data_IF_682077502441
#
_entry.id   IF_682077502441
#
_cell.length_a   1.000
_cell.length_b   1.000
_cell.length_c   1.000
_cell.angle_alpha   90.00
_cell.angle_beta   90.00
_cell.angle_gamma   90.00
#
_symmetry.space_group_name_H-M   'P 1'
#
loop_
_entity.id
_entity.type
_entity.pdbx_description
1 polymer ?
#
# COMPACT_ATOMS: atom_id res chain seq x y z
N UNK A 1 -5.15 -21.37 -13.07
CA UNK A 1 -4.68 -19.82 -13.20
C UNK A 1 -5.25 -19.21 -11.51
N UNK A 2 -4.72 -19.83 -10.50
CA UNK A 2 -5.51 -19.21 -9.02
C UNK A 2 -4.45 -19.51 -8.37
N UNK A 3 -3.63 -17.99 -7.99
CA UNK A 3 -2.75 -17.68 -6.77
C UNK A 3 -2.26 -15.97 -6.71
N UNK A 4 -3.39 -15.05 -6.05
CA UNK A 4 -2.73 -14.40 -5.14
C UNK A 4 -3.75 -13.44 -5.03
N UNK A 5 -4.92 -13.33 -4.99
CA UNK A 5 -6.17 -12.60 -4.34
C UNK A 5 -6.13 -12.48 -3.06
N UNK A 6 -5.63 -13.03 -2.24
CA UNK A 6 -5.59 -12.84 -0.82
C UNK A 6 -4.30 -12.40 -0.05
N UNK A 7 -3.32 -11.96 -1.43
CA UNK A 7 -2.33 -11.11 -0.52
C UNK A 7 -2.33 -9.45 -0.55
N UNK A 8 -3.38 -9.00 -1.00
CA UNK A 8 -3.69 -7.53 -1.28
C UNK A 8 -4.05 -7.21 -0.31
N UNK A 9 -3.90 -5.81 0.07
CA UNK A 9 -4.00 -5.02 1.29
C UNK A 9 -4.34 -4.00 1.03
N UNK A 10 -5.96 -3.33 1.29
CA UNK A 10 -6.52 -2.42 0.80
C UNK A 10 -5.89 -0.94 1.23
N UNK A 11 -5.56 0.16 0.87
CA UNK A 11 -5.14 0.99 1.63
C UNK A 11 -5.52 1.50 3.40
N UNK A 12 -6.62 1.21 3.41
CA UNK A 12 -7.17 1.62 4.98
C UNK A 12 -6.52 0.65 5.94
N UNK A 13 -6.15 -0.40 5.80
CA UNK A 13 -5.83 -1.73 6.26
C UNK A 13 -4.22 -1.23 6.32
N UNK A 14 -3.70 -1.38 5.05
CA UNK A 14 -2.41 -0.45 4.84
C UNK A 14 -1.92 0.53 5.74
N UNK A 15 -2.41 1.36 5.86
CA UNK A 15 -2.02 2.59 6.80
C UNK A 15 -2.30 2.57 8.15
N UNK A 16 -3.00 1.38 9.02
CA UNK A 16 -3.25 0.66 10.00
C UNK A 16 -2.33 0.06 10.31
N UNK A 17 -1.75 -0.88 9.91
CA UNK A 17 -0.79 -1.99 9.85
C UNK A 17 0.75 -0.83 9.98
N UNK A 18 1.00 0.25 9.19
CA UNK A 18 2.05 1.39 8.65
C UNK A 18 1.79 2.14 10.53
N UNK A 19 0.44 2.35 11.01
CA UNK A 19 0.98 3.31 11.61
C UNK A 19 0.68 4.77 11.36
N UNK A 20 0.66 4.78 9.96
CA UNK A 20 0.18 6.52 9.54
C UNK A 20 -0.85 6.28 8.58
N UNK A 21 -1.15 7.65 8.42
CA UNK A 21 -2.45 8.61 7.61
C UNK A 21 -2.56 7.40 6.30
N UNK A 22 -3.63 7.48 5.87
CA UNK A 22 -3.88 7.18 4.39
C UNK A 22 -3.61 8.10 3.61
N UNK A 23 -3.66 9.35 4.06
CA UNK A 23 -2.68 10.58 3.16
C UNK A 23 -1.60 10.21 2.57
N UNK A 24 -0.22 9.95 3.70
CA UNK A 24 0.94 9.74 4.01
C UNK A 24 1.33 8.62 2.92
N UNK A 25 0.38 7.61 3.49
CA UNK A 25 0.50 6.63 2.73
C UNK A 25 0.90 6.26 1.16
N UNK A 26 -0.56 7.34 0.67
CA UNK A 26 -0.42 7.52 -0.56
C UNK A 26 0.65 8.48 -0.92
N UNK A 27 1.44 9.17 -0.49
CA UNK A 27 2.50 10.14 -0.96
C UNK A 27 3.57 9.21 -0.96
N UNK A 28 3.88 7.94 0.09
CA UNK A 28 4.97 7.57 -0.48
C UNK A 28 4.80 6.45 -1.30
N UNK A 29 3.55 6.05 -1.72
CA UNK A 29 2.55 5.40 -2.78
C UNK A 29 3.42 5.78 -4.04
N UNK A 30 2.80 7.22 -4.11
CA UNK A 30 3.16 8.29 -5.44
C UNK A 30 4.46 8.45 -5.41
N UNK A 31 5.38 8.41 -4.83
CA UNK A 31 6.69 8.56 -5.12
C UNK A 31 7.43 8.07 -5.08
N UNK A 32 6.95 6.76 -4.56
CA UNK A 32 8.07 5.04 -4.98
C UNK A 32 7.15 4.16 -5.78
N UNK A 33 5.90 4.54 -6.51
CA UNK A 33 5.39 3.83 -7.98
C UNK A 33 4.89 2.37 -6.64
N UNK A 34 4.94 2.43 -5.42
CA UNK A 34 4.34 1.27 -4.87
C UNK A 34 3.01 1.16 -4.85
N UNK A 35 2.18 -0.36 -4.63
CA UNK A 35 0.71 -0.05 -4.79
C UNK A 35 0.02 -0.04 -5.88
N UNK A 36 -0.88 -0.95 -6.66
CA UNK A 36 -1.49 -1.40 -7.41
C UNK A 36 -3.18 -0.28 -7.48
N UNK A 37 -3.84 -0.66 -8.34
CA UNK A 37 -4.89 0.16 -8.81
C UNK A 37 -5.55 -1.24 -9.16
N UNK A 38 -6.45 -1.62 -8.37
CA UNK A 38 -7.51 -2.62 -8.63
C UNK A 38 -9.09 -2.07 -8.70
N UNK A 39 -9.90 -2.62 -9.56
CA UNK A 39 -11.37 -2.15 -10.21
C UNK A 39 -11.99 -3.28 -9.35
N UNK A 40 -12.86 -3.06 -8.33
CA UNK A 40 -13.59 -4.04 -8.13
C UNK A 40 -15.10 -3.75 -7.94
N UNK A 41 -15.96 -4.37 -7.58
CA UNK A 41 -17.70 -3.96 -8.33
C UNK A 41 -18.25 -2.71 -7.17
N UNK A 42 -17.22 -2.22 -6.57
CA UNK A 42 -17.40 -0.41 -5.85
C UNK A 42 -16.24 0.17 -6.65
N UNK A 43 -15.99 0.39 -7.74
CA UNK A 43 -14.68 1.30 -8.24
C UNK A 43 -13.37 0.63 -7.89
N UNK A 44 -12.19 2.50 -8.29
CA UNK A 44 -10.86 1.79 -7.96
C UNK A 44 -10.40 1.47 -7.04
N UNK A 45 -9.72 1.16 -6.22
CA UNK A 45 -8.90 0.90 -5.10
C UNK A 45 -7.45 0.45 -5.62
N UNK A 46 -6.94 1.17 -4.39
CA UNK A 46 -5.29 1.10 -4.36
C UNK A 46 -5.01 -0.12 -3.29
N UNK A 47 -4.11 -1.02 -3.59
CA UNK A 47 -4.60 -2.08 -2.43
C UNK A 47 -2.55 -2.30 -2.91
N UNK A 48 -2.66 -3.11 -1.86
CA UNK A 48 -0.71 -3.13 -1.63
C UNK A 48 -0.18 -4.89 -1.42
N UNK A 49 1.07 -5.28 -1.85
CA UNK A 49 1.44 -6.60 -1.55
C UNK A 49 2.05 -6.76 0.16
N UNK A 50 2.13 -7.32 0.63
CA UNK A 50 2.68 -7.02 1.77
C UNK A 50 4.51 -6.77 1.25
N UNK A 51 5.00 -7.35 0.76
CA UNK A 51 6.21 -6.57 0.20
C UNK A 51 6.42 -5.48 -0.48
N UNK A 52 5.15 -4.87 -0.64
CA UNK A 52 5.22 -3.03 -1.00
C UNK A 52 5.31 -2.63 0.09
N UNK A 53 4.15 -2.74 1.30
CA UNK A 53 4.13 -2.29 2.14
C UNK A 53 5.66 -2.63 3.13
N UNK A 54 6.67 -3.45 3.13
CA UNK A 54 7.73 -3.51 3.39
C UNK A 54 8.62 -2.12 3.11
N UNK A 55 8.48 -2.07 1.98
CA UNK A 55 9.11 -1.38 0.96
C UNK A 55 8.78 0.26 1.04
N UNK A 56 7.35 0.16 1.45
CA UNK A 56 7.18 1.40 2.39
C UNK A 56 7.90 1.83 3.29
N UNK A 57 7.51 0.83 4.85
CA UNK A 57 8.39 0.78 5.89
C UNK A 57 9.50 1.26 5.35
N UNK A 58 10.48 1.05 5.05
CA UNK A 58 11.60 1.31 4.78
C UNK A 58 12.26 2.68 4.02
N UNK A 59 11.09 3.20 3.01
CA UNK A 59 11.34 4.54 2.42
C UNK A 59 11.01 5.19 3.63
N UNK A 60 9.97 5.20 4.64
CA UNK A 60 9.99 5.78 5.84
C UNK A 60 10.47 5.87 7.24
N UNK A 61 11.27 4.81 7.35
CA UNK A 61 12.06 4.84 8.13
C UNK A 61 13.84 5.76 7.45
N UNK A 62 13.85 5.49 6.54
CA UNK A 62 15.07 6.75 5.81
C UNK A 62 14.71 7.74 6.46
N UNK A 63 13.56 8.62 5.17
CA UNK A 63 13.25 9.66 5.13
C UNK A 63 12.95 10.51 6.57
N UNK A 64 13.00 9.62 7.97
CA UNK A 64 13.14 10.29 9.28
C UNK A 64 14.30 10.48 9.80
N UNK A 65 15.76 10.71 9.01
CA UNK A 65 16.61 11.19 9.05
C UNK A 65 17.41 12.52 8.66
#
# INVERSE_FOLDING_TARGET
MSGNILNHVDEYRAAVLLGMPPSELRRYSRVSGLGHVENDDKGQKVVFTYEELRRICLLVAQSSK
#
